data_IF_785251274149
#
_entry.id   IF_785251274149
#
_cell.length_a   1.000
_cell.length_b   1.000
_cell.length_c   1.000
_cell.angle_alpha   90.00
_cell.angle_beta   90.00
_cell.angle_gamma   90.00
#
_symmetry.space_group_name_H-M   'P 1'
#
loop_
_entity.id
_entity.type
_entity.pdbx_description
1 polymer ?
#
# COMPACT_ATOMS: atom_id res chain seq x y z
N UNK A 1 -18.23 -26.52 -33.44
CA UNK A 1 -17.45 -25.17 -33.16
C UNK A 1 -18.10 -24.08 -32.77
N UNK A 2 -19.86 -23.90 -33.14
CA UNK A 2 -20.77 -22.84 -32.97
C UNK A 2 -21.12 -23.07 -31.25
N UNK A 3 -21.31 -23.96 -30.38
CA UNK A 3 -21.85 -24.03 -29.59
C UNK A 3 -20.61 -23.57 -28.15
N UNK A 4 -19.33 -23.95 -28.68
CA UNK A 4 -18.41 -23.88 -27.57
C UNK A 4 -17.87 -22.16 -27.34
N UNK A 5 -18.50 -21.55 -28.81
CA UNK A 5 -17.89 -19.89 -28.72
C UNK A 5 -19.22 -19.35 -28.19
N UNK A 6 -20.47 -19.62 -28.14
CA UNK A 6 -21.65 -19.09 -27.65
C UNK A 6 -21.30 -19.18 -25.78
N UNK A 7 -20.99 -20.43 -25.82
CA UNK A 7 -20.68 -20.87 -24.13
C UNK A 7 -19.77 -19.78 -23.60
N UNK A 8 -18.17 -19.69 -24.76
CA UNK A 8 -17.41 -18.93 -24.23
C UNK A 8 -17.86 -17.35 -24.25
N UNK A 9 -18.49 -17.03 -24.64
CA UNK A 9 -19.13 -15.86 -24.61
C UNK A 9 -19.65 -15.13 -23.75
N UNK A 10 -20.76 -16.57 -23.74
CA UNK A 10 -21.65 -16.10 -21.97
C UNK A 10 -21.27 -16.58 -20.98
N UNK A 11 -19.88 -17.23 -20.31
CA UNK A 11 -19.25 -17.28 -19.48
C UNK A 11 -18.22 -15.97 -19.04
N UNK A 12 -17.51 -15.63 -20.69
CA UNK A 12 -17.22 -14.56 -20.14
C UNK A 12 -17.68 -13.25 -20.27
N UNK A 13 -18.85 -13.10 -20.66
CA UNK A 13 -19.67 -11.47 -19.84
C UNK A 13 -20.40 -12.50 -18.39
N UNK A 14 -21.25 -13.10 -18.24
CA UNK A 14 -21.57 -13.53 -16.87
C UNK A 14 -20.60 -13.35 -15.76
N UNK A 15 -19.30 -14.04 -15.98
CA UNK A 15 -18.35 -14.16 -15.08
C UNK A 15 -17.79 -12.39 -14.96
N UNK A 16 -17.70 -12.27 -15.99
CA UNK A 16 -17.12 -10.56 -16.06
C UNK A 16 -17.87 -9.47 -15.29
N UNK A 17 -19.35 -9.35 -15.59
CA UNK A 17 -20.33 -8.72 -14.54
C UNK A 17 -19.77 -8.92 -13.12
N UNK A 18 -19.33 -10.00 -12.66
CA UNK A 18 -19.43 -10.48 -11.51
C UNK A 18 -17.99 -10.00 -11.05
N UNK A 19 -16.97 -9.88 -11.81
CA UNK A 19 -15.63 -9.76 -11.58
C UNK A 19 -15.35 -8.46 -11.49
N UNK A 20 -16.04 -7.31 -12.35
CA UNK A 20 -15.66 -6.10 -12.53
C UNK A 20 -15.50 -5.31 -11.60
N UNK A 21 -16.37 -5.36 -10.09
CA UNK A 21 -16.20 -4.10 -8.98
C UNK A 21 -14.62 -4.95 -8.68
N UNK A 22 -14.56 -6.36 -8.31
CA UNK A 22 -13.29 -6.39 -7.89
C UNK A 22 -12.35 -5.72 -8.99
N UNK A 23 -11.94 -6.07 -10.27
CA UNK A 23 -10.82 -5.50 -10.95
C UNK A 23 -11.04 -4.11 -10.84
N UNK A 24 -12.10 -3.24 -10.77
CA UNK A 24 -11.87 -1.89 -10.32
C UNK A 24 -11.21 -1.18 -9.26
N UNK A 25 -11.51 -2.13 -8.04
CA UNK A 25 -11.17 -1.84 -6.83
C UNK A 25 -9.32 -2.41 -6.94
N UNK A 26 -9.20 -3.43 -7.69
CA UNK A 26 -7.37 -3.89 -7.43
C UNK A 26 -6.73 -2.65 -8.84
N UNK A 27 -7.73 -2.22 -9.60
CA UNK A 27 -7.11 -1.06 -10.48
C UNK A 27 -7.02 0.13 -10.02
N UNK A 28 -7.88 0.38 -9.05
CA UNK A 28 -7.85 2.00 -8.33
C UNK A 28 -6.87 2.24 -7.08
N UNK A 29 -6.76 1.16 -6.59
CA UNK A 29 -6.11 0.97 -5.33
C UNK A 29 -4.43 0.87 -5.83
N UNK A 30 -4.25 0.12 -7.02
CA UNK A 30 -2.72 -0.19 -7.46
C UNK A 30 -2.50 1.13 -8.45
N UNK A 31 -3.32 2.12 -8.80
CA UNK A 31 -2.95 3.06 -9.04
C UNK A 31 -2.22 4.25 -8.25
N UNK A 32 -2.73 4.34 -7.25
CA UNK A 32 -2.34 4.74 -5.91
C UNK A 32 -1.14 4.28 -5.29
N UNK A 33 -0.42 3.09 -5.96
CA UNK A 33 0.91 3.10 -5.71
C UNK A 33 2.07 3.37 -6.99
N UNK A 34 1.35 3.29 -8.33
CA UNK A 34 2.19 3.71 -9.43
C UNK A 34 2.14 5.19 -10.31
N UNK A 35 1.82 6.18 -9.39
CA UNK A 35 1.23 7.54 -9.65
C UNK A 35 1.24 8.21 -8.56
N UNK A 36 2.14 9.25 -8.44
CA UNK A 36 1.64 10.52 -7.23
C UNK A 36 0.78 11.07 -7.70
N UNK A 37 0.85 11.81 -8.63
CA UNK A 37 -0.44 12.27 -9.50
C UNK A 37 -1.86 12.33 -8.24
N UNK A 38 -1.62 10.56 -8.51
CA UNK A 38 -3.52 9.84 -8.41
C UNK A 38 -3.50 10.12 -7.17
N UNK A 39 -1.85 9.83 -5.90
CA UNK A 39 -2.54 9.65 -4.44
C UNK A 39 -3.01 11.08 -4.51
N UNK A 40 -2.26 11.86 -4.64
CA UNK A 40 -1.97 13.16 -4.31
C UNK A 40 -3.63 13.92 -4.65
N UNK A 41 -3.95 13.22 -5.83
CA UNK A 41 -5.43 13.95 -5.66
C UNK A 41 -6.47 13.05 -4.73
N UNK A 42 -5.87 11.57 -4.59
CA UNK A 42 -7.05 11.05 -3.64
C UNK A 42 -6.86 11.61 -2.08
N UNK A 43 -5.96 12.03 -1.81
CA UNK A 43 -5.64 12.77 -0.66
C UNK A 43 -6.38 13.81 -1.20
N UNK A 44 -6.40 14.53 -1.68
CA UNK A 44 -7.28 15.81 -1.57
C UNK A 44 -8.92 15.55 -1.64
N UNK A 45 -9.25 14.41 -2.44
CA UNK A 45 -10.82 14.36 -2.47
C UNK A 45 -11.20 13.97 -1.31
N UNK A 46 -10.77 12.92 -0.59
CA UNK A 46 -10.66 12.39 0.67
C UNK A 46 -10.61 13.47 1.65
N UNK A 47 -10.18 14.93 1.86
CA UNK A 47 -9.56 15.38 2.59
C UNK A 47 -8.76 15.37 3.53
N UNK A 48 -7.90 14.49 3.21
CA UNK A 48 -6.96 13.98 4.50
C UNK A 48 -5.82 14.39 3.88
N UNK A 49 -4.56 15.25 5.13
CA UNK A 49 -3.58 15.80 4.77
C UNK A 49 -2.45 14.50 4.36
N UNK A 50 -1.84 14.60 3.36
CA UNK A 50 -0.44 14.36 2.45
C UNK A 50 0.60 14.15 3.75
N UNK A 51 0.55 12.86 4.07
CA UNK A 51 1.65 12.55 5.35
C UNK A 51 3.36 13.44 4.41
N UNK A 52 3.90 14.05 5.43
CA UNK A 52 5.01 14.94 4.85
C UNK A 52 6.29 13.96 4.45
N UNK A 53 6.17 13.24 4.30
CA UNK A 53 7.08 11.78 4.24
C UNK A 53 7.35 11.77 2.56
N UNK A 54 6.67 12.30 2.43
CA UNK A 54 6.70 12.30 0.46
C UNK A 54 7.65 13.57 -0.16
N UNK A 55 7.79 14.53 0.71
CA UNK A 55 8.23 15.58 0.35
C UNK A 55 9.42 15.58 1.02
N UNK A 56 9.94 15.12 2.25
CA UNK A 56 11.40 14.30 2.81
C UNK A 56 11.92 13.61 1.71
N UNK A 57 11.48 12.40 1.42
CA UNK A 57 11.56 11.89 -0.02
C UNK A 57 12.28 12.48 -1.35
N UNK A 58 11.32 13.67 -1.80
CA UNK A 58 11.24 13.84 -2.60
C UNK A 58 12.94 14.82 -2.55
N UNK A 59 13.36 15.59 -1.40
CA UNK A 59 13.85 16.98 -0.90
C UNK A 59 15.44 15.74 -0.77
N UNK A 60 15.53 14.55 -0.48
CA UNK A 60 16.55 13.30 -0.41
C UNK A 60 16.73 12.91 -1.57
N UNK A 61 15.93 12.54 -2.82
CA UNK A 61 16.72 12.21 -4.43
C UNK A 61 16.86 13.47 -4.62
N UNK A 62 16.39 14.74 -4.87
CA UNK A 62 17.72 15.84 -5.04
C UNK A 62 18.48 15.77 -4.43
N UNK A 63 18.77 16.34 -3.47
CA UNK A 63 19.60 16.30 -2.96
C UNK A 63 20.69 14.99 -2.89
N UNK A 64 20.31 13.96 -3.30
CA UNK A 64 21.19 12.67 -3.85
C UNK A 64 22.05 12.97 -5.09
N UNK A 65 20.90 13.87 -5.78
CA UNK A 65 20.96 13.63 -7.06
C UNK A 65 22.05 14.57 -7.04
N UNK A 66 22.34 15.94 -6.22
CA UNK A 66 23.74 16.57 -5.85
C UNK A 66 25.10 16.49 -5.24
N UNK A 67 24.68 15.03 -4.64
CA UNK A 67 25.36 14.16 -3.84
C UNK A 67 26.01 13.27 -4.39
N UNK A 68 25.75 12.75 -5.35
CA UNK A 68 26.54 11.51 -6.10
C UNK A 68 28.09 12.26 -7.52
N UNK A 69 28.13 13.55 -6.89
CA UNK A 69 28.78 14.35 -8.06
C UNK A 69 30.31 14.62 -7.06
N UNK A 70 29.76 14.53 -5.66
CA UNK A 70 30.68 14.39 -4.45
C UNK A 70 30.96 13.23 -3.64
N UNK A 71 30.36 12.52 -3.90
CA UNK A 71 30.78 11.18 -3.18
C UNK A 71 32.17 10.61 -3.60
N UNK A 72 32.97 11.07 -4.00
CA UNK A 72 34.82 10.50 -4.26
C UNK A 72 35.19 10.92 -3.38
N UNK A 73 35.08 12.36 -2.65
CA UNK A 73 36.08 12.53 -1.66
C UNK A 73 35.39 12.46 -0.52
N UNK A 74 34.39 11.65 0.46
CA UNK A 74 33.73 11.99 1.21
C UNK A 74 33.61 10.22 2.64
N UNK A 75 34.26 9.43 2.40
CA UNK A 75 34.28 8.19 2.61
C UNK A 75 34.56 8.62 4.10
N UNK A 76 35.39 9.27 4.81
CA UNK A 76 35.81 9.15 6.23
C UNK A 76 34.78 9.79 7.22
N UNK A 77 33.98 10.87 6.34
CA UNK A 77 32.95 11.64 7.39
C UNK A 77 31.04 10.75 7.58
N UNK A 78 31.32 10.01 6.80
CA UNK A 78 30.16 8.76 6.80
C UNK A 78 29.85 8.10 7.98
N UNK A 79 31.39 7.41 8.29
CA UNK A 79 31.60 6.45 9.63
C UNK A 79 31.93 7.74 10.85
N UNK A 80 32.32 8.42 10.93
CA UNK A 80 32.18 9.31 12.11
C UNK A 80 30.81 9.69 12.42
N UNK A 81 30.55 9.94 11.61
CA UNK A 81 28.45 10.42 11.95
C UNK A 81 27.62 9.10 12.36
N UNK A 82 27.84 7.98 11.43
CA UNK A 82 27.31 6.50 12.19
C UNK A 82 27.95 6.23 13.65
N UNK A 83 29.12 6.52 13.74
CA UNK A 83 29.58 5.96 15.45
C UNK A 83 28.90 7.12 16.64
N UNK A 84 28.78 8.61 15.74
CA UNK A 84 28.29 9.51 17.08
C UNK A 84 26.75 9.25 16.60
N UNK A 85 25.94 8.85 16.28
CA UNK A 85 24.69 8.30 15.88
C UNK A 85 24.50 7.05 17.14
N UNK A 86 25.21 5.93 16.88
CA UNK A 86 25.43 5.07 17.69
C UNK A 86 25.59 5.27 19.45
N UNK A 87 26.61 6.46 19.14
CA UNK A 87 26.82 6.71 20.78
C UNK A 87 25.53 7.25 21.74
N UNK A 88 24.57 7.94 21.07
CA UNK A 88 23.55 8.87 21.06
C UNK A 88 22.65 7.89 21.70
N UNK A 89 22.78 6.11 21.29
CA UNK A 89 21.62 5.42 21.86
C UNK A 89 21.81 5.16 23.21
N UNK A 90 20.39 5.92 23.94
CA UNK A 90 20.64 5.43 25.54
C UNK A 90 19.57 4.18 25.42
N UNK A 91 20.46 2.73 25.89
CA UNK A 91 19.66 1.57 26.09
C UNK A 91 18.93 1.65 27.97
N UNK A 92 19.29 2.47 28.46
CA UNK A 92 19.22 2.47 29.81
C UNK A 92 16.91 3.97 29.55
N UNK A 93 17.24 4.33 28.46
CA UNK A 93 16.24 5.31 28.29
C UNK A 93 15.20 4.42 27.46
N UNK A 94 15.94 3.37 26.72
CA UNK A 94 14.95 2.54 25.59
C UNK A 94 14.47 1.74 27.10
N UNK A 95 14.75 0.91 28.16
CA UNK A 95 14.42 0.25 28.57
C UNK A 95 13.32 0.30 29.10
N UNK A 96 13.69 2.06 30.28
CA UNK A 96 12.47 2.82 30.63
C UNK A 96 11.18 3.13 29.93
N UNK A 97 11.67 3.59 28.51
CA UNK A 97 10.59 3.49 27.70
C UNK A 97 9.49 2.09 27.35
N UNK A 98 9.80 1.37 27.48
CA UNK A 98 9.62 -0.37 27.43
C UNK A 98 8.81 -0.30 28.47
N UNK A 99 9.02 0.24 29.77
CA UNK A 99 8.38 -0.58 31.05
C UNK A 99 7.27 1.02 31.01
N UNK A 100 7.40 1.58 30.75
CA UNK A 100 6.11 2.77 30.00
C UNK A 100 5.20 2.48 29.64
N UNK A 101 5.62 2.09 28.20
CA UNK A 101 4.56 1.64 27.35
C UNK A 101 4.29 -0.23 27.71
N UNK A 102 4.38 -0.75 28.28
CA UNK A 102 4.27 -1.68 29.22
C UNK A 102 2.94 -1.65 29.73
N UNK A 103 3.09 -0.77 31.29
CA UNK A 103 2.24 -0.29 32.00
C UNK A 103 1.20 0.67 31.47
N UNK A 104 1.34 1.14 30.49
CA UNK A 104 0.07 1.99 29.57
C UNK A 104 -0.51 1.49 28.31
N UNK A 105 -0.03 0.39 28.33
CA UNK A 105 -0.69 -0.22 27.00
C UNK A 105 -1.56 -0.65 27.41
N UNK A 106 -3.54 -0.25 26.47
CA UNK A 106 -4.50 -0.83 27.21
C UNK A 106 -4.94 -2.35 26.88
N UNK A 107 -4.18 -2.45 25.98
CA UNK A 107 -4.84 -4.47 25.27
C UNK A 107 -3.56 -5.10 25.05
N UNK A 108 -3.90 -6.06 24.41
CA UNK A 108 -2.32 -7.04 23.95
C UNK A 108 -2.15 -6.79 22.51
N UNK A 109 -0.76 -6.92 22.46
CA UNK A 109 -0.22 -6.23 21.15
C UNK A 109 0.28 -7.88 20.60
N UNK A 110 0.44 -7.72 19.14
CA UNK A 110 1.20 -8.70 18.31
C UNK A 110 2.64 -8.22 18.34
N UNK A 111 2.78 -7.21 17.99
CA UNK A 111 4.00 -6.24 17.90
C UNK A 111 4.26 -5.09 18.34
N UNK A 112 5.25 -4.73 18.89
CA UNK A 112 5.58 -3.32 19.79
C UNK A 112 7.19 -2.83 18.60
N UNK A 113 6.94 -1.32 17.94
CA UNK A 113 8.52 -1.65 17.23
C UNK A 113 9.02 -0.09 17.82
N UNK A 114 10.01 -0.22 18.94
CA UNK A 114 10.89 1.39 19.35
C UNK A 114 11.61 1.86 18.32
N UNK A 115 11.48 3.39 18.18
CA UNK A 115 12.22 4.14 17.56
C UNK A 115 13.39 4.64 18.46
N UNK A 116 14.59 4.00 18.77
CA UNK A 116 15.93 3.74 19.31
C UNK A 116 16.44 5.40 19.22
N UNK A 117 15.97 5.87 18.00
CA UNK A 117 16.47 7.50 17.99
C UNK A 117 15.38 8.44 18.50
N UNK A 118 15.28 9.30 19.74
CA UNK A 118 14.30 9.71 19.79
C UNK A 118 14.24 11.40 19.05
N UNK A 119 13.09 12.05 19.43
CA UNK A 119 13.01 13.55 18.43
C UNK A 119 14.21 14.46 19.43
N UNK A 120 13.77 15.67 19.04
CA UNK A 120 15.30 16.69 18.97
C UNK A 120 14.77 16.97 20.64
N UNK A 121 13.88 16.52 20.93
CA UNK A 121 12.74 17.01 22.52
C UNK A 121 12.99 15.68 23.77
N UNK A 122 13.84 14.67 22.88
CA UNK A 122 14.12 13.51 23.61
C UNK A 122 12.61 12.59 23.80
N UNK A 123 12.04 12.83 22.70
CA UNK A 123 10.74 11.91 22.98
C UNK A 123 10.82 10.61 22.12
N UNK A 124 10.63 9.09 22.80
CA UNK A 124 10.80 8.25 22.08
C UNK A 124 9.51 7.62 21.65
N UNK A 125 9.33 7.38 20.01
CA UNK A 125 8.21 6.76 19.88
C UNK A 125 7.85 5.49 19.50
N UNK A 126 7.22 4.73 20.13
CA UNK A 126 6.93 3.45 19.81
C UNK A 126 5.59 3.24 18.86
N UNK A 127 5.86 2.55 17.87
CA UNK A 127 4.63 2.08 16.83
C UNK A 127 3.84 0.63 17.74
N UNK A 128 2.65 0.35 17.45
CA UNK A 128 2.64 -1.18 18.17
C UNK A 128 1.45 -1.18 17.20
N UNK A 129 0.69 -2.58 16.77
CA UNK A 129 -0.40 -3.19 16.43
C UNK A 129 -0.79 -4.30 17.28
N UNK A 130 -2.25 -3.92 18.02
CA UNK A 130 -3.27 -4.47 19.04
C UNK A 130 -3.56 -6.16 18.30
N UNK A 131 -3.83 -7.21 19.39
CA UNK A 131 -3.78 -8.46 18.59
C UNK A 131 -4.95 -8.76 18.07
N UNK A 132 -6.00 -7.89 18.48
CA UNK A 132 -7.28 -8.28 17.48
C UNK A 132 -7.34 -7.28 16.08
N UNK A 133 -6.33 -6.97 15.78
CA UNK A 133 -6.06 -5.83 14.80
C UNK A 133 -6.84 -6.85 13.30
N UNK A 134 -7.37 -6.32 12.47
CA UNK A 134 -7.72 -7.34 11.49
C UNK A 134 -6.46 -6.92 10.44
N UNK A 135 -5.98 -5.91 10.03
CA UNK A 135 -4.68 -6.13 9.44
C UNK A 135 -3.86 -4.63 9.43
N UNK A 136 -2.13 -5.14 9.36
CA UNK A 136 -1.03 -4.47 9.63
C UNK A 136 -1.47 -3.29 9.52
N UNK A 137 -2.09 -2.46 8.97
CA UNK A 137 -2.13 -1.36 8.91
C UNK A 137 -3.04 -0.54 10.17
N UNK A 138 -3.14 -1.07 10.79
CA UNK A 138 -4.12 -0.78 12.19
C UNK A 138 -3.20 -0.40 13.36
N UNK A 139 -2.12 0.23 12.71
CA UNK A 139 -0.97 0.79 13.78
C UNK A 139 -1.14 1.82 14.60
N UNK A 140 -1.10 1.58 15.88
CA UNK A 140 -0.84 2.50 16.52
C UNK A 140 0.51 3.63 16.96
N UNK A 141 0.19 4.47 17.74
CA UNK A 141 1.45 5.08 18.16
C UNK A 141 1.69 5.28 19.95
N UNK A 142 2.86 5.38 20.30
CA UNK A 142 3.03 6.15 21.52
C UNK A 142 3.92 6.80 21.71
N UNK A 143 4.13 8.27 22.23
CA UNK A 143 5.08 8.87 22.17
C UNK A 143 5.23 9.24 24.13
N UNK A 144 6.67 8.68 24.43
CA UNK A 144 7.01 8.76 25.85
C UNK A 144 7.95 9.45 25.94
N UNK A 145 8.21 10.47 26.76
CA UNK A 145 9.36 11.25 27.56
C UNK A 145 9.77 10.09 28.66
N UNK A 146 11.03 9.93 28.62
CA UNK A 146 11.71 8.82 29.39
C UNK A 146 12.20 9.46 30.96
N UNK A 147 12.32 10.74 30.91
CA UNK A 147 12.98 11.97 31.65
C UNK A 147 11.58 12.77 32.74
N UNK A 148 10.44 11.91 32.25
CA UNK A 148 9.44 12.77 33.42
C UNK A 148 8.73 11.39 33.48
N UNK A 149 9.13 10.64 32.67
CA UNK A 149 8.08 9.14 32.68
C UNK A 149 6.93 9.26 32.42
N UNK A 150 6.53 9.52 31.65
CA UNK A 150 4.81 10.17 30.93
C UNK A 150 5.01 10.05 29.61
N UNK A 151 3.54 9.28 29.21
CA UNK A 151 2.96 8.90 27.52
C UNK A 151 2.74 10.82 27.71
N UNK A 152 3.30 11.35 26.70
CA UNK A 152 3.30 12.53 25.94
C UNK A 152 2.06 12.75 24.88
N UNK A 153 2.42 11.83 23.85
CA UNK A 153 0.97 11.10 23.21
C UNK A 153 1.07 10.09 22.88
N UNK A 154 -0.60 9.53 22.77
CA UNK A 154 -1.30 8.47 21.99
C UNK A 154 -1.95 8.51 21.16
N UNK A 155 -1.66 8.09 19.63
CA UNK A 155 -2.87 8.01 18.51
C UNK A 155 -2.94 6.58 18.17
N UNK A 156 -4.12 6.52 17.81
CA UNK A 156 -4.67 5.11 18.12
C UNK A 156 -5.11 5.11 16.47
N UNK A 157 -5.48 4.08 15.56
CA UNK A 157 -6.01 3.80 14.50
C UNK A 157 -7.60 3.87 14.70
N UNK A 158 -8.05 3.99 15.50
CA UNK A 158 -9.30 3.27 15.97
C UNK A 158 -9.99 4.83 16.22
N UNK A 159 -9.17 5.98 16.24
CA UNK A 159 -10.08 7.52 16.78
C UNK A 159 -9.32 8.57 15.44
N UNK A 160 -9.11 7.59 14.34
CA UNK A 160 -8.57 7.99 12.94
C UNK A 160 -10.12 8.40 12.74
N UNK A 161 -10.40 9.36 11.36
CA UNK A 161 -11.38 9.52 10.61
C UNK A 161 -11.83 8.22 9.89
N UNK A 162 -12.93 8.21 9.09
CA UNK A 162 -12.76 6.86 8.26
C UNK A 162 -12.11 6.96 6.64
N UNK A 163 -11.98 8.49 6.46
CA UNK A 163 -11.60 8.86 5.44
C UNK A 163 -9.93 8.56 5.67
N UNK A 164 -9.19 8.88 6.97
CA UNK A 164 -7.89 8.30 7.10
C UNK A 164 -7.76 7.20 7.60
N UNK A 165 -8.36 6.26 7.74
CA UNK A 165 -8.12 5.29 8.02
C UNK A 165 -8.32 4.30 6.78
N UNK A 166 -9.06 4.63 5.58
CA UNK A 166 -9.11 4.27 4.37
C UNK A 166 -8.05 4.45 3.74
N UNK A 167 -7.25 5.95 3.84
CA UNK A 167 -6.19 6.28 3.01
C UNK A 167 -4.96 5.60 3.38
N UNK A 168 -5.23 4.94 4.98
CA UNK A 168 -3.76 4.06 5.40
C UNK A 168 -4.07 2.84 5.17
N UNK A 169 -5.75 2.44 4.76
CA UNK A 169 -5.59 0.91 4.79
C UNK A 169 -5.47 0.35 3.03
N UNK A 170 -5.07 1.36 2.11
CA UNK A 170 -5.17 1.02 0.48
C UNK A 170 -4.12 -0.34 0.34
N UNK A 171 -2.86 -0.33 1.13
CA UNK A 171 -2.39 -2.08 0.55
C UNK A 171 -3.77 -3.25 1.55
N UNK A 172 -3.88 -3.12 2.46
CA UNK A 172 -4.87 -4.17 3.13
C UNK A 172 -6.16 -3.97 1.74
N UNK A 173 -6.75 -2.99 1.22
CA UNK A 173 -7.66 -2.90 0.32
C UNK A 173 -7.59 -3.90 -0.94
N UNK A 174 -5.83 -3.38 -1.16
CA UNK A 174 -5.43 -4.23 -2.71
C UNK A 174 -5.23 -5.17 -2.82
N UNK A 175 -4.71 -5.85 -1.00
CA UNK A 175 -4.71 -7.51 -0.82
C UNK A 175 -5.90 -7.81 -0.87
N UNK A 176 -6.62 -7.71 -0.48
CA UNK A 176 -8.20 -8.18 0.77
C UNK A 176 -8.21 -8.20 1.71
N UNK A 177 -6.91 -7.78 2.08
CA UNK A 177 -6.65 -8.15 3.39
C UNK A 177 -7.72 -7.42 4.26
N UNK A 178 -8.25 -6.26 4.41
CA UNK A 178 -9.34 -5.64 5.28
C UNK A 178 -10.04 -5.93 5.56
N UNK A 179 -10.95 -7.60 4.27
CA UNK A 179 -12.01 -7.96 4.56
C UNK A 179 -11.75 -9.70 5.17
N UNK A 180 -10.13 -9.78 5.56
CA UNK A 180 -9.58 -11.13 6.25
C UNK A 180 -9.57 -11.79 5.16
N UNK A 181 -9.31 -13.21 5.62
CA UNK A 181 -8.84 -14.66 4.98
C UNK A 181 -9.94 -14.68 3.79
N UNK A 182 -11.02 -14.09 3.51
CA UNK A 182 -12.44 -14.39 2.27
C UNK A 182 -11.55 -13.07 1.41
N UNK A 183 -11.44 -12.29 2.52
CA UNK A 183 -11.40 -11.26 1.47
C UNK A 183 -9.91 -11.20 -0.09
N UNK A 184 -9.08 -11.56 1.02
CA UNK A 184 -8.06 -12.24 0.50
C UNK A 184 -8.01 -13.24 -0.76
N UNK A 185 -8.83 -14.21 -0.58
CA UNK A 185 -9.25 -15.94 -1.23
C UNK A 185 -10.01 -14.61 -2.78
N UNK A 186 -10.72 -13.93 -2.05
CA UNK A 186 -11.67 -13.24 -3.02
C UNK A 186 -10.72 -12.49 -4.53
N UNK A 187 -9.45 -11.64 -3.66
CA UNK A 187 -8.57 -10.96 -4.39
C UNK A 187 -7.93 -11.94 -5.27
N UNK A 188 -7.30 -12.92 -4.68
CA UNK A 188 -6.48 -13.80 -5.35
C UNK A 188 -7.80 -14.13 -6.57
N UNK A 189 -8.73 -15.43 -6.59
CA UNK A 189 -9.51 -15.41 -7.74
C UNK A 189 -9.82 -14.44 -8.66
N UNK A 190 -10.03 -13.13 -8.47
CA UNK A 190 -9.95 -12.35 -8.70
C UNK A 190 -9.14 -11.71 -10.27
N UNK A 191 -7.64 -11.66 -9.24
CA UNK A 191 -6.43 -11.48 -10.09
C UNK A 191 -6.17 -12.41 -10.81
N UNK A 192 -6.27 -13.82 -10.55
CA UNK A 192 -6.05 -15.58 -11.61
C UNK A 192 -7.09 -14.94 -12.81
N UNK A 193 -8.34 -14.38 -12.70
CA UNK A 193 -9.35 -14.66 -13.70
C UNK A 193 -8.90 -13.52 -14.45
N UNK A 194 -8.50 -12.55 -14.13
CA UNK A 194 -7.52 -11.32 -15.05
C UNK A 194 -6.88 -12.17 -16.47
N UNK A 195 -6.16 -12.90 -16.12
CA UNK A 195 -5.05 -13.64 -17.00
C UNK A 195 -6.03 -14.46 -17.70
N UNK A 196 -7.18 -14.88 -17.23
CA UNK A 196 -8.24 -15.28 -18.51
C UNK A 196 -9.58 -15.02 -19.40
N UNK A 197 -9.35 -13.74 -18.47
CA UNK A 197 -10.27 -12.86 -19.32
C UNK A 197 -9.66 -11.94 -20.33
N UNK A 198 -8.35 -11.78 -20.22
CA UNK A 198 -6.99 -11.47 -21.50
C UNK A 198 -7.12 -12.34 -22.61
N UNK A 199 -7.19 -13.87 -22.02
CA UNK A 199 -6.88 -14.94 -23.58
C UNK A 199 -8.40 -14.82 -23.79
N UNK A 200 -9.56 -15.42 -23.09
CA UNK A 200 -10.97 -15.54 -23.64
C UNK A 200 -10.99 -13.86 -24.49
N UNK A 201 -10.95 -12.66 -23.70
CA UNK A 201 -11.34 -11.44 -24.60
C UNK A 201 -10.39 -11.91 -26.23
N UNK A 202 -9.21 -12.37 -26.10
CA UNK A 202 -8.41 -12.44 -27.15
C UNK A 202 -9.29 -13.14 -28.20
N UNK A 203 -9.42 -14.11 -27.72
CA UNK A 203 -9.91 -15.44 -28.10
C UNK A 203 -11.41 -14.83 -29.25
N UNK A 204 -12.04 -14.27 -28.76
CA UNK A 204 -13.51 -13.65 -28.93
C UNK A 204 -13.25 -12.73 -30.08
N UNK A 205 -12.21 -11.75 -29.81
CA UNK A 205 -11.87 -10.48 -30.75
C UNK A 205 -11.33 -11.49 -32.21
N UNK A 206 -10.32 -11.94 -32.20
CA UNK A 206 -9.48 -12.76 -33.15
C UNK A 206 -10.74 -13.66 -34.03
N UNK A 207 -11.73 -14.23 -33.72
CA UNK A 207 -13.08 -14.66 -33.83
C UNK A 207 -13.86 -14.16 -34.87
N UNK A 208 -14.11 -13.07 -34.08
CA UNK A 208 -15.12 -11.73 -35.18
C UNK A 208 -14.14 -11.15 -36.04
N UNK A 209 -12.72 -10.66 -36.17
CA UNK A 209 -12.43 -10.25 -36.67
C UNK A 209 -12.03 -11.19 -38.31
N UNK A 210 -12.07 -12.39 -37.67
CA UNK A 210 -12.02 -13.79 -38.93
C UNK A 210 -12.82 -13.29 -39.79
N UNK A 211 -14.25 -13.45 -39.15
CA UNK A 211 -15.79 -13.81 -39.57
C UNK A 211 -16.15 -12.17 -40.25
N UNK A 212 -15.50 -11.04 -39.77
CA UNK A 212 -15.88 -10.18 -40.85
C UNK A 212 -15.09 -10.17 -42.02
N UNK A 213 -13.66 -10.25 -41.87
CA UNK A 213 -12.98 -10.73 -42.84
C UNK A 213 -13.36 -11.53 -43.70
N UNK A 214 -14.17 -12.61 -43.63
CA UNK A 214 -14.31 -13.70 -44.27
C UNK A 214 -15.68 -12.99 -45.36
N UNK A 215 -16.69 -12.39 -44.55
CA UNK A 215 -17.70 -11.90 -45.15
C UNK A 215 -17.07 -10.51 -46.27
N UNK A 216 -16.35 -9.53 -45.87
CA UNK A 216 -15.77 -8.64 -46.74
C UNK A 216 -15.30 -9.01 -47.95
N UNK A 217 -14.60 -10.24 -47.79
CA UNK A 217 -13.40 -11.34 -49.34
C UNK A 217 -15.34 -11.68 -49.92
N UNK A 218 -16.04 -12.51 -49.52
CA UNK A 218 -17.63 -12.70 -49.73
C UNK A 218 -18.07 -11.58 -50.93
N UNK A 219 -18.28 -10.36 -50.37
CA UNK A 219 -19.17 -9.10 -50.45
C UNK A 219 -18.36 -8.78 -52.08
N UNK A 220 -17.04 -8.98 -52.19
CA UNK A 220 -16.10 -8.42 -52.86
C UNK A 220 -16.16 -9.90 -54.32
N UNK A 221 -16.34 -10.98 -54.11
CA UNK A 221 -16.37 -11.52 -54.97
C UNK A 221 -18.04 -12.01 -55.58
N UNK A 222 -19.51 -11.36 -55.05
CA UNK A 222 -20.46 -10.98 -55.42
C UNK A 222 -20.37 -10.09 -56.75
N UNK A 223 -19.82 -9.11 -56.32
CA UNK A 223 -19.73 -7.48 -57.08
C UNK A 223 -18.99 -7.35 -58.02
N UNK A 224 -17.92 -8.79 -58.49
CA UNK A 224 -17.32 -8.82 -59.53
C UNK A 224 -18.43 -10.01 -61.02
#
# INVERSE_FOLDING_TARGET
>A
KSKNRAFLSTMHSAIGMWIVPFFLLLCLTGLYWSYDWYRSAMFTVMGVEQPKRAEQVAQAEEDNKGKEQNRIQNNDKSNVNRQNKIESISYENAQKVADIFNQNVSRDYKNANLRLTPSKDGIYTISYLYADATHFRESNSMEIDPNKSLVVKEAKFEDKKLNEQLMSSMLPLHSGEYFGWIGQLLMFIASSLMALFVITGYMLYFDRWKKKRAKALKEKQVNL
#
